data_IF_367651943014
#
_entry.id   IF_367651943014
#
_cell.length_a   1.000
_cell.length_b   1.000
_cell.length_c   1.000
_cell.angle_alpha   90.00
_cell.angle_beta   90.00
_cell.angle_gamma   90.00
#
_symmetry.space_group_name_H-M   'P 1'
#
loop_
_entity.id
_entity.type
_entity.pdbx_description
1 polymer ?
#
# COMPACT_ATOMS: atom_id res chain seq x y z
N UNK A 1 -29.28 -3.58 -13.18
CA UNK A 1 -28.75 -2.31 -12.94
C UNK A 1 -27.92 -1.36 -12.25
N UNK A 2 -27.37 -0.91 -12.91
CA UNK A 2 -26.19 -0.03 -12.17
C UNK A 2 -26.88 0.77 -10.94
N UNK A 3 -25.81 1.18 -9.57
CA UNK A 3 -26.09 1.28 -8.22
C UNK A 3 -26.45 3.25 -8.93
N UNK A 4 -26.01 3.82 -9.80
CA UNK A 4 -25.99 4.91 -10.08
C UNK A 4 -27.21 5.50 -10.74
N UNK A 5 -27.42 5.29 -11.74
CA UNK A 5 -29.00 4.61 -12.58
C UNK A 5 -30.20 4.40 -11.48
N UNK A 6 -30.18 3.54 -10.86
CA UNK A 6 -31.07 3.36 -9.82
C UNK A 6 -31.35 4.18 -8.73
N UNK A 7 -30.20 5.23 -8.37
CA UNK A 7 -31.01 6.13 -7.68
C UNK A 7 -31.28 7.10 -8.77
N UNK A 8 -30.78 7.48 -9.82
CA UNK A 8 -31.60 8.67 -10.50
C UNK A 8 -32.67 8.29 -10.87
N UNK A 9 -33.32 6.91 -10.87
CA UNK A 9 -34.71 6.58 -11.24
C UNK A 9 -35.83 6.26 -10.17
N UNK A 10 -35.31 6.39 -8.91
CA UNK A 10 -35.94 6.18 -8.05
C UNK A 10 -35.81 7.14 -6.80
N UNK A 11 -34.74 7.95 -6.69
CA UNK A 11 -34.68 8.93 -6.04
C UNK A 11 -34.43 8.61 -4.23
N UNK A 12 -34.40 7.64 -4.09
CA UNK A 12 -34.10 6.82 -2.45
C UNK A 12 -33.41 5.95 -2.53
N UNK A 13 -31.97 5.98 -1.66
CA UNK A 13 -31.11 5.21 -1.29
C UNK A 13 -31.75 4.02 -1.41
N UNK A 14 -32.95 4.08 -0.17
CA UNK A 14 -33.08 2.36 0.06
C UNK A 14 -33.86 1.87 -1.23
N UNK A 15 -34.58 2.18 -1.61
CA UNK A 15 -35.18 1.35 -2.88
C UNK A 15 -34.46 1.38 -3.79
N UNK A 16 -33.13 1.90 -4.25
CA UNK A 16 -32.21 1.39 -5.62
C UNK A 16 -30.69 0.59 -4.37
N UNK A 17 -31.37 0.66 -3.11
CA UNK A 17 -30.36 -0.63 -2.77
C UNK A 17 -31.65 -1.80 -2.32
N UNK A 18 -32.43 -1.75 -2.82
CA UNK A 18 -33.34 -3.45 -2.39
C UNK A 18 -33.22 -3.63 -4.15
N UNK A 19 -33.63 -2.56 -5.31
CA UNK A 19 -33.06 -2.88 -6.86
C UNK A 19 -31.84 -3.37 -7.06
N UNK A 20 -31.03 -2.97 -6.27
CA UNK A 20 -29.67 -3.42 -7.08
C UNK A 20 -29.32 -4.68 -6.11
N UNK A 21 -29.49 -4.98 -4.82
CA UNK A 21 -29.35 -6.10 -3.67
C UNK A 21 -28.08 -5.83 -3.51
N UNK A 22 -28.16 -4.26 -2.87
CA UNK A 22 -27.08 -4.05 -2.19
C UNK A 22 -27.62 -3.06 -0.88
N UNK A 23 -26.48 -2.52 0.22
CA UNK A 23 -27.35 -1.48 1.47
C UNK A 23 -27.29 -0.34 0.83
N UNK A 24 -28.55 0.51 1.60
CA UNK A 24 -28.59 1.66 1.19
C UNK A 24 -26.80 3.05 2.06
N UNK A 25 -26.12 2.40 2.60
CA UNK A 25 -24.93 3.08 3.19
C UNK A 25 -24.10 2.69 1.66
N UNK A 26 -24.07 1.83 1.04
CA UNK A 26 -23.05 1.35 -0.38
C UNK A 26 -23.48 2.24 -1.24
N UNK A 27 -25.10 2.58 -1.28
CA UNK A 27 -25.51 3.50 -2.37
C UNK A 27 -25.30 4.80 -2.38
N UNK A 28 -25.15 5.05 -0.94
CA UNK A 28 -24.86 6.52 -1.11
C UNK A 28 -23.34 6.74 -1.11
N UNK A 29 -22.20 6.05 -0.37
CA UNK A 29 -20.92 6.11 -0.75
C UNK A 29 -21.14 5.90 -2.13
N UNK A 30 -21.05 5.02 -2.88
CA UNK A 30 -21.11 5.44 -4.14
C UNK A 30 -21.66 6.56 -5.11
N UNK A 31 -22.85 6.99 -4.85
CA UNK A 31 -23.49 8.70 -5.01
C UNK A 31 -22.47 9.69 -4.73
N UNK A 32 -21.92 9.64 -3.04
CA UNK A 32 -20.90 10.56 -3.02
C UNK A 32 -19.56 10.83 -3.78
N UNK A 33 -19.38 9.47 -4.54
CA UNK A 33 -18.69 9.57 -5.21
C UNK A 33 -18.22 10.19 -5.85
N UNK A 34 -19.76 9.40 -6.60
CA UNK A 34 -20.04 9.83 -8.50
C UNK A 34 -20.21 11.70 -8.19
N UNK A 35 -20.63 12.30 -7.43
CA UNK A 35 -21.17 14.01 -7.52
C UNK A 35 -19.33 14.23 -6.68
N UNK A 36 -18.94 13.86 -6.29
CA UNK A 36 -17.55 14.41 -5.98
C UNK A 36 -16.56 14.21 -7.17
N UNK A 37 -16.75 12.99 -7.68
CA UNK A 37 -16.32 13.09 -9.56
C UNK A 37 -16.76 13.99 -10.23
N UNK A 38 -17.84 13.96 -10.86
CA UNK A 38 -18.61 15.41 -11.12
C UNK A 38 -18.34 16.74 -10.93
N UNK A 39 -17.60 17.27 -9.66
CA UNK A 39 -17.44 18.15 -9.11
C UNK A 39 -16.11 18.84 -9.74
N UNK A 40 -15.26 17.50 -10.00
CA UNK A 40 -14.14 17.51 -10.43
C UNK A 40 -13.43 17.80 -8.86
N UNK A 41 -14.12 16.94 -7.70
CA UNK A 41 -13.11 16.79 -6.50
C UNK A 41 -12.57 15.46 -6.72
N UNK A 42 -11.21 15.29 -6.98
CA UNK A 42 -10.46 13.83 -6.89
C UNK A 42 -10.75 13.69 -5.63
N UNK A 43 -11.04 12.11 -5.37
CA UNK A 43 -11.09 11.96 -3.38
C UNK A 43 -9.31 11.94 -3.42
N UNK A 44 -9.35 12.35 -1.67
CA UNK A 44 -7.87 12.57 -1.52
C UNK A 44 -7.22 11.50 -1.84
N UNK A 45 -6.04 10.89 -1.82
CA UNK A 45 -5.53 10.17 -2.64
C UNK A 45 -5.43 9.48 -1.00
N UNK A 46 -5.56 8.06 -0.88
CA UNK A 46 -4.97 7.39 0.22
C UNK A 46 -3.93 7.21 0.98
N UNK A 47 -3.65 7.97 2.11
CA UNK A 47 -2.43 8.19 2.81
C UNK A 47 -2.16 6.68 2.57
N UNK A 48 -1.16 6.34 2.51
CA UNK A 48 -0.91 4.94 2.66
C UNK A 48 0.05 5.24 3.86
N UNK A 49 -0.20 4.27 5.07
CA UNK A 49 0.42 4.83 6.20
C UNK A 49 1.61 3.99 5.84
N UNK A 50 2.42 4.66 6.77
CA UNK A 50 3.92 4.51 6.63
C UNK A 50 4.50 3.44 7.80
N UNK A 51 4.92 1.93 6.76
CA UNK A 51 5.45 0.87 7.72
C UNK A 51 6.39 1.45 8.30
N UNK A 52 6.25 0.62 9.72
CA UNK A 52 7.34 0.75 10.57
C UNK A 52 8.64 0.08 10.54
N UNK A 53 9.11 -0.31 9.07
CA UNK A 53 10.45 -0.14 8.60
C UNK A 53 10.65 -0.33 7.10
N UNK A 54 9.91 0.88 6.88
CA UNK A 54 10.70 2.00 5.38
C UNK A 54 11.85 2.50 5.65
N UNK A 55 12.18 3.28 7.42
CA UNK A 55 13.46 3.43 7.47
C UNK A 55 14.51 2.60 7.69
N UNK A 56 14.25 1.13 7.31
CA UNK A 56 15.47 0.33 7.21
C UNK A 56 15.31 -0.34 5.79
N UNK A 57 14.30 -0.31 4.91
CA UNK A 57 14.23 -1.09 3.66
C UNK A 57 15.43 -0.65 3.05
N UNK A 58 15.69 0.88 2.39
CA UNK A 58 17.14 1.13 1.98
C UNK A 58 18.17 0.25 2.29
N UNK A 59 18.42 0.26 3.80
CA UNK A 59 19.69 -0.37 4.35
C UNK A 59 19.64 -2.19 4.30
N UNK A 60 18.55 -2.78 4.16
CA UNK A 60 18.02 -4.08 3.53
C UNK A 60 18.50 -4.27 1.83
N UNK A 61 18.08 -3.21 1.11
CA UNK A 61 18.21 -3.61 -0.14
C UNK A 61 19.69 -3.02 -0.74
N UNK A 62 20.45 -2.35 -0.19
CA UNK A 62 21.95 -2.29 -0.35
C UNK A 62 22.18 -3.68 0.48
N UNK A 63 22.38 -4.28 1.50
CA UNK A 63 23.07 -5.56 1.78
C UNK A 63 22.55 -6.58 1.04
N UNK A 64 21.61 -6.60 1.03
CA UNK A 64 21.12 -7.63 -0.07
C UNK A 64 21.77 -7.80 -1.02
N UNK A 65 21.82 -6.75 -2.00
CA UNK A 65 22.39 -6.79 -3.36
C UNK A 65 24.15 -6.68 -3.05
N UNK A 66 24.63 -6.15 -2.27
CA UNK A 66 26.03 -6.69 -2.33
C UNK A 66 26.46 -8.17 -1.48
N UNK A 67 25.20 -8.60 -1.20
CA UNK A 67 25.54 -9.96 -0.72
C UNK A 67 24.80 -11.22 -1.84
N UNK A 68 24.49 -10.29 -2.84
CA UNK A 68 23.62 -10.87 -3.94
C UNK A 68 22.44 -12.08 -3.34
N UNK A 69 21.71 -11.76 -2.65
CA UNK A 69 20.85 -12.65 -2.01
C UNK A 69 20.57 -13.50 -0.95
N UNK A 70 22.32 -13.28 -0.53
CA UNK A 70 22.85 -14.81 0.58
C UNK A 70 22.91 -14.71 1.55
N UNK A 71 22.55 -12.86 2.40
CA UNK A 71 22.50 -12.83 3.57
C UNK A 71 21.49 -13.18 4.40
N UNK A 72 21.52 -13.39 6.12
CA UNK A 72 20.34 -13.66 6.56
C UNK A 72 20.10 -12.64 7.30
N UNK A 73 19.02 -12.59 7.35
CA UNK A 73 18.16 -11.33 8.60
C UNK A 73 19.14 -11.49 9.80
N UNK A 74 19.48 -12.65 10.45
CA UNK A 74 20.24 -12.73 11.56
C UNK A 74 21.60 -11.53 11.67
N UNK A 75 22.53 -11.58 10.82
CA UNK A 75 23.33 -10.62 10.71
C UNK A 75 23.53 -9.40 10.13
N UNK A 76 21.91 -8.95 9.63
CA UNK A 76 21.05 -7.58 9.54
C UNK A 76 20.71 -7.00 10.64
N UNK A 77 20.09 -7.90 11.34
CA UNK A 77 19.05 -6.98 12.37
C UNK A 77 19.62 -6.24 13.61
N UNK A 78 20.87 -6.47 13.80
CA UNK A 78 21.77 -5.80 14.34
C UNK A 78 22.36 -4.02 14.21
N UNK A 79 22.23 -4.20 12.66
CA UNK A 79 22.58 -3.27 12.05
C UNK A 79 21.47 -2.70 11.46
N UNK A 80 20.44 -2.99 11.00
CA UNK A 80 18.85 -2.37 11.25
C UNK A 80 18.66 -1.81 12.22
N UNK A 81 19.05 -2.45 13.81
CA UNK A 81 18.45 -1.57 14.96
C UNK A 81 19.83 -0.61 15.37
N UNK A 82 21.13 -0.89 15.11
CA UNK A 82 21.67 0.52 15.43
C UNK A 82 21.27 1.57 14.05
N UNK A 83 20.48 1.58 13.39
CA UNK A 83 20.03 2.56 12.12
C UNK A 83 18.14 2.75 12.70
N UNK A 84 17.87 2.16 13.85
CA UNK A 84 16.86 3.33 14.71
C UNK A 84 15.64 1.95 14.35
N UNK A 85 15.50 0.60 13.98
CA UNK A 85 14.66 -0.61 14.10
C UNK A 85 14.33 -0.89 15.33
N UNK A 86 12.80 -0.31 15.63
CA UNK A 86 12.17 -1.15 16.83
C UNK A 86 11.05 -1.92 16.52
N UNK A 87 11.26 -2.16 15.46
CA UNK A 87 9.93 -3.35 14.83
C UNK A 87 10.49 -4.99 15.24
N UNK A 88 9.56 -5.68 14.78
CA UNK A 88 9.48 -7.24 15.62
C UNK A 88 10.81 -7.44 14.13
N UNK A 89 11.21 -8.74 15.28
CA UNK A 89 12.30 -9.25 14.42
C UNK A 89 12.11 -10.17 13.52
N UNK A 90 10.36 -10.75 13.71
CA UNK A 90 9.31 -11.72 12.76
C UNK A 90 9.21 -11.06 11.56
N UNK A 91 9.34 -9.78 11.46
CA UNK A 91 9.00 -8.73 10.47
C UNK A 91 10.26 -8.38 9.67
N UNK A 92 11.21 -8.30 10.11
CA UNK A 92 12.33 -7.91 9.70
C UNK A 92 12.42 -9.54 8.82
N UNK A 93 12.74 -10.50 9.51
CA UNK A 93 13.08 -11.53 8.61
C UNK A 93 12.21 -11.98 7.51
N UNK A 94 10.73 -11.54 7.67
CA UNK A 94 10.12 -11.61 6.49
C UNK A 94 10.40 -10.73 5.46
N UNK A 95 10.80 -9.36 5.81
CA UNK A 95 11.28 -8.75 4.60
C UNK A 95 12.47 -8.93 3.99
N UNK A 96 13.67 -9.39 4.63
CA UNK A 96 14.90 -10.23 3.79
C UNK A 96 14.53 -11.35 3.07
N UNK A 97 13.76 -12.39 3.90
CA UNK A 97 13.57 -13.40 2.48
C UNK A 97 12.81 -13.14 1.72
N UNK A 98 11.98 -12.14 1.80
CA UNK A 98 11.04 -11.48 0.07
C UNK A 98 12.15 -10.73 -0.43
N UNK A 99 13.02 -9.73 0.11
CA UNK A 99 14.75 -9.51 -0.33
C UNK A 99 14.71 -10.42 -1.09
N UNK A 100 15.58 -11.26 -0.76
CA UNK A 100 16.57 -12.28 -1.27
C UNK A 100 15.78 -13.19 -2.27
N UNK A 101 14.48 -13.61 -1.89
CA UNK A 101 13.36 -14.33 -2.97
C UNK A 101 13.19 -13.52 -4.20
N UNK A 102 12.94 -12.34 -4.30
CA UNK A 102 12.80 -11.80 -5.37
C UNK A 102 13.77 -10.83 -6.50
N UNK A 103 15.17 -11.29 -5.80
CA UNK A 103 16.28 -11.02 -6.48
C UNK A 103 16.63 -8.99 -6.54
N UNK A 104 18.04 -8.49 -6.02
CA UNK A 104 17.99 -7.41 -6.35
C UNK A 104 17.26 -6.44 -7.09
N UNK A 105 17.67 -6.85 -8.34
CA UNK A 105 17.52 -6.01 -9.37
C UNK A 105 15.73 -5.96 -9.69
N UNK A 106 14.52 -6.52 -9.32
CA UNK A 106 13.49 -6.35 -9.03
C UNK A 106 13.08 -5.69 -7.42
N UNK A 107 13.82 -5.97 -6.53
CA UNK A 107 13.77 -4.93 -5.41
C UNK A 107 13.33 -3.09 -5.52
N UNK A 108 14.43 -2.91 -6.65
CA UNK A 108 14.32 -1.65 -6.74
C UNK A 108 13.11 -1.25 -7.68
N UNK A 109 12.62 -1.63 -8.72
CA UNK A 109 11.68 -1.80 -9.34
C UNK A 109 10.30 -2.04 -8.65
N UNK A 110 9.92 -3.10 -7.88
CA UNK A 110 8.77 -3.00 -7.16
C UNK A 110 8.70 -2.18 -5.75
N UNK A 111 10.15 -2.22 -4.80
CA UNK A 111 9.93 -1.12 -3.97
C UNK A 111 10.25 0.57 -4.47
N UNK A 112 10.07 0.28 -5.64
CA UNK A 112 9.80 1.71 -6.10
C UNK A 112 8.15 2.02 -7.27
N UNK A 113 7.91 1.03 -7.27
CA UNK A 113 6.40 0.79 -7.91
C UNK A 113 5.41 0.46 -5.93
N UNK A 114 5.91 0.63 -4.56
CA UNK A 114 5.27 -0.28 -3.59
C UNK A 114 5.65 0.84 -2.42
N UNK A 115 6.75 2.00 -2.41
CA UNK A 115 7.51 2.59 -1.71
C UNK A 115 7.62 4.36 -2.59
N UNK A 116 6.66 4.80 -3.13
CA UNK A 116 6.77 5.91 -3.88
C UNK A 116 8.30 6.69 -4.07
N UNK A 117 8.81 6.63 -4.93
CA UNK A 117 10.50 7.64 -5.95
C UNK A 117 10.49 8.26 -4.10
N UNK A 118 11.61 8.18 -3.21
CA UNK A 118 12.32 8.99 -2.26
C UNK A 118 13.65 8.08 -2.64
N UNK A 119 14.13 8.27 -4.07
CA UNK A 119 15.63 8.09 -4.10
C UNK A 119 15.82 9.44 -4.74
N UNK A 120 16.36 10.59 -3.68
CA UNK A 120 16.73 11.55 -3.45
C UNK A 120 17.69 11.55 -2.36
N UNK A 121 19.27 11.36 -2.09
CA UNK A 121 20.12 11.74 -1.02
C UNK A 121 20.95 10.64 -1.32
N UNK A 122 22.33 10.92 -2.08
CA UNK A 122 23.75 10.77 -2.16
C UNK A 122 23.32 9.36 -2.85
#
# INVERSE_FOLDING_TARGET
MDIISAYQQLGSYRAAADQCGTTHKTVKRVVDKFEASQAGVLPAPRVERAHNYDEVTGLVAERVEKSHGRISAKRLLPKARAAGYAGSDRNFRRLVAEANSCGAVRITAVAARRYGNRASIW
#
